data_IF_287686320892
#
_entry.id   IF_287686320892
#
_cell.length_a   1.000
_cell.length_b   1.000
_cell.length_c   1.000
_cell.angle_alpha   90.00
_cell.angle_beta   90.00
_cell.angle_gamma   90.00
#
_symmetry.space_group_name_H-M   'P 1'
#
loop_
_entity.id
_entity.type
_entity.pdbx_description
1 polymer ?
#
# COMPACT_ATOMS: atom_id res chain seq x y z
N UNK A 1 8.09 -24.10 -3.49
CA UNK A 1 7.70 -23.70 -2.19
C UNK A 1 8.67 -22.58 -1.68
N UNK A 2 7.28 -21.39 -0.98
CA UNK A 2 8.11 -20.40 -0.28
C UNK A 2 7.49 -20.68 1.48
N UNK A 3 8.37 -20.60 2.41
CA UNK A 3 7.97 -20.35 3.45
C UNK A 3 8.58 -18.92 4.56
N UNK A 4 7.66 -19.09 5.29
CA UNK A 4 7.75 -18.21 6.34
C UNK A 4 8.30 -19.27 7.61
N UNK A 5 9.01 -18.26 8.43
CA UNK A 5 9.49 -19.34 9.12
C UNK A 5 10.09 -18.27 10.64
N UNK A 6 9.54 -18.91 11.82
CA UNK A 6 9.75 -18.14 13.22
C UNK A 6 11.51 -18.42 13.33
N UNK A 7 11.97 -17.28 13.19
CA UNK A 7 13.28 -16.74 13.89
C UNK A 7 14.01 -17.24 14.46
N UNK A 8 13.03 -17.54 14.94
CA UNK A 8 13.56 -17.99 17.28
C UNK A 8 13.59 -19.36 17.33
N UNK A 9 12.47 -20.21 16.88
CA UNK A 9 12.55 -21.66 16.62
C UNK A 9 12.43 -22.33 15.63
N UNK A 10 12.49 -21.63 14.53
CA UNK A 10 12.65 -22.57 12.98
C UNK A 10 11.89 -23.17 12.95
N UNK A 11 10.57 -22.66 13.77
CA UNK A 11 9.11 -23.48 13.21
C UNK A 11 8.82 -22.40 11.68
N UNK A 12 7.73 -23.35 11.09
CA UNK A 12 7.42 -23.07 9.69
C UNK A 12 6.02 -22.72 10.04
N UNK A 13 5.61 -21.03 10.20
CA UNK A 13 4.98 -20.14 10.25
C UNK A 13 3.58 -20.01 9.10
N UNK A 14 4.05 -20.39 7.56
CA UNK A 14 3.31 -20.60 6.34
C UNK A 14 4.03 -20.84 5.14
N UNK A 15 3.48 -21.47 4.08
CA UNK A 15 3.76 -21.86 3.18
C UNK A 15 3.47 -21.39 1.79
N UNK A 16 3.65 -21.09 0.74
CA UNK A 16 3.23 -20.86 -0.11
C UNK A 16 4.14 -21.55 -1.41
N UNK A 17 3.34 -22.17 -2.33
CA UNK A 17 4.11 -22.60 -3.79
C UNK A 17 4.39 -21.42 -4.69
N UNK A 18 5.42 -21.40 -5.27
CA UNK A 18 6.11 -20.69 -6.36
C UNK A 18 4.89 -20.33 -7.13
N UNK A 19 4.18 -19.08 -7.85
CA UNK A 19 2.78 -19.08 -8.79
C UNK A 19 3.92 -19.45 -10.09
N UNK A 20 2.64 -20.12 -11.11
CA UNK A 20 3.44 -19.98 -12.52
C UNK A 20 3.36 -19.06 -12.95
N UNK A 21 4.26 -18.54 -13.70
CA UNK A 21 4.40 -17.59 -14.95
C UNK A 21 2.95 -17.44 -15.78
N UNK A 22 2.10 -17.98 -16.06
CA UNK A 22 0.55 -17.33 -16.90
C UNK A 22 -0.08 -17.14 -15.92
N UNK A 23 0.03 -17.28 -14.72
CA UNK A 23 -1.11 -17.12 -13.59
C UNK A 23 -0.66 -15.63 -12.96
N UNK A 24 1.00 -16.04 -12.91
CA UNK A 24 1.03 -14.20 -12.98
C UNK A 24 1.08 -12.94 -13.91
N UNK A 25 0.92 -13.35 -15.24
CA UNK A 25 0.26 -12.63 -16.41
C UNK A 25 -1.15 -12.53 -16.15
N UNK A 26 -1.85 -13.51 -16.20
CA UNK A 26 -3.61 -13.05 -15.92
C UNK A 26 -4.03 -11.96 -14.83
N UNK A 27 -3.04 -12.10 -13.48
CA UNK A 27 -2.89 -11.03 -11.90
C UNK A 27 -2.77 -9.52 -12.72
N UNK A 28 -1.43 -9.81 -13.00
CA UNK A 28 -0.85 -8.61 -13.92
C UNK A 28 -1.89 -7.63 -14.97
N UNK A 29 -2.34 -8.72 -15.90
CA UNK A 29 -3.84 -8.16 -16.64
C UNK A 29 -4.45 -7.52 -16.27
N UNK A 30 -5.43 -7.72 -14.73
CA UNK A 30 -6.27 -8.08 -14.04
C UNK A 30 -5.81 -6.75 -13.51
N UNK A 31 -4.83 -6.93 -12.47
CA UNK A 31 -4.56 -5.06 -11.74
C UNK A 31 -4.14 -4.19 -12.44
N UNK A 32 -3.75 -4.29 -13.67
CA UNK A 32 -3.67 -3.30 -15.03
C UNK A 32 -4.81 -2.62 -15.42
N UNK A 33 -6.22 -3.39 -15.37
CA UNK A 33 -7.68 -3.32 -15.53
C UNK A 33 -8.06 -2.54 -14.42
N UNK A 34 -7.82 -3.27 -13.42
CA UNK A 34 -8.32 -2.77 -12.12
C UNK A 34 -7.72 -1.22 -11.79
N UNK A 35 -6.41 -0.94 -11.80
CA UNK A 35 -5.59 0.69 -11.38
C UNK A 35 -6.35 1.31 -12.42
N UNK A 36 -6.75 1.16 -14.09
CA UNK A 36 -7.37 2.19 -14.61
C UNK A 36 -8.83 2.37 -14.20
N UNK A 37 -9.63 1.83 -13.90
CA UNK A 37 -10.69 2.11 -12.87
C UNK A 37 -10.57 2.52 -12.05
N UNK A 38 -9.60 2.59 -11.04
CA UNK A 38 -9.20 3.08 -10.01
C UNK A 38 -9.00 4.92 -10.14
N UNK A 39 -7.72 4.24 -10.99
CA UNK A 39 -7.29 5.91 -11.40
C UNK A 39 -8.62 6.98 -12.11
N UNK A 40 -9.37 6.76 -12.45
CA UNK A 40 -10.87 7.24 -13.10
C UNK A 40 -11.52 7.55 -11.97
N UNK A 41 -11.35 7.28 -10.66
CA UNK A 41 -12.17 7.96 -9.24
C UNK A 41 -11.46 8.87 -9.02
N UNK A 42 -12.07 9.92 -8.13
CA UNK A 42 -11.98 11.17 -8.15
C UNK A 42 -10.92 10.84 -7.09
N UNK A 43 -10.08 11.86 -6.56
CA UNK A 43 -9.11 11.17 -5.59
C UNK A 43 -9.42 11.25 -4.44
N UNK A 44 -10.59 12.22 -3.93
CA UNK A 44 -11.50 12.28 -2.43
C UNK A 44 -11.65 10.53 -2.14
N UNK A 45 -12.40 9.89 -3.20
CA UNK A 45 -12.92 8.48 -2.62
C UNK A 45 -11.86 7.75 -2.98
N UNK A 46 -10.48 8.03 -3.59
CA UNK A 46 -9.43 6.73 -3.45
C UNK A 46 -8.93 7.41 -1.88
N UNK A 47 -8.69 8.70 -1.59
CA UNK A 47 -8.26 9.00 -0.02
C UNK A 47 -9.39 7.80 0.85
N UNK A 48 -10.75 8.18 1.13
CA UNK A 48 -11.60 7.43 2.06
C UNK A 48 -10.88 5.86 2.03
N UNK A 49 -10.51 5.11 1.11
CA UNK A 49 -10.45 3.38 0.69
C UNK A 49 -9.25 3.34 1.39
N UNK A 50 -8.26 4.23 1.42
CA UNK A 50 -7.30 4.47 1.95
C UNK A 50 -7.20 4.83 3.86
N UNK A 51 -7.83 5.81 4.03
CA UNK A 51 -8.50 5.72 5.00
C UNK A 51 -9.22 4.45 6.26
N UNK A 52 -10.06 4.00 5.34
CA UNK A 52 -10.61 2.70 5.93
C UNK A 52 -9.58 1.71 6.21
N UNK A 53 -8.59 1.17 5.46
CA UNK A 53 -7.27 0.70 5.19
C UNK A 53 -6.42 1.09 6.60
N UNK A 54 -6.44 2.07 6.67
CA UNK A 54 -6.07 2.70 8.03
C UNK A 54 -6.62 1.91 9.61
N UNK A 55 -7.84 2.24 9.46
CA UNK A 55 -8.50 1.72 10.32
C UNK A 55 -8.37 0.13 10.19
N UNK A 56 -8.63 -0.74 9.34
CA UNK A 56 -8.89 -1.85 9.77
C UNK A 56 -7.26 -2.32 10.06
N UNK A 57 -5.88 -1.42 9.61
CA UNK A 57 -4.45 -1.73 10.41
C UNK A 57 -4.50 -1.31 11.61
N UNK A 58 -4.97 -0.18 12.43
CA UNK A 58 -5.16 -0.17 13.74
C UNK A 58 -5.95 -1.05 14.49
N UNK A 59 -7.22 -2.10 13.83
CA UNK A 59 -8.23 -2.75 14.41
C UNK A 59 -6.96 -3.78 14.77
N UNK A 60 -6.66 -4.47 13.78
CA UNK A 60 -5.61 -5.49 13.27
C UNK A 60 -4.08 -5.53 14.40
N UNK A 61 -3.53 -4.48 15.12
CA UNK A 61 -2.87 -4.28 15.62
C UNK A 61 -1.62 -4.85 16.17
N UNK A 62 -2.24 -5.72 17.20
CA UNK A 62 -2.12 -6.39 17.95
C UNK A 62 -1.23 -7.98 17.03
N UNK A 63 -2.67 -8.22 16.41
CA UNK A 63 -2.27 -9.52 15.88
C UNK A 63 -1.11 -9.52 14.60
N UNK A 64 -0.55 -8.01 14.11
CA UNK A 64 -0.16 -7.63 12.96
C UNK A 64 1.40 -7.64 13.65
N UNK A 65 1.32 -7.41 14.57
CA UNK A 65 3.13 -6.69 15.17
C UNK A 65 3.31 -8.41 15.75
N UNK A 66 2.23 -9.36 16.52
CA UNK A 66 2.76 -10.68 16.61
C UNK A 66 3.35 -11.36 15.58
N UNK A 67 2.73 -11.41 14.39
CA UNK A 67 3.48 -11.73 13.51
C UNK A 67 4.30 -11.28 12.90
N UNK A 68 4.54 -9.69 12.79
CA UNK A 68 5.57 -9.30 12.51
C UNK A 68 7.07 -9.59 13.52
N UNK A 69 6.91 -9.93 14.65
CA UNK A 69 7.38 -10.75 15.70
C UNK A 69 8.51 -11.66 15.48
N UNK A 70 7.21 -12.78 15.21
CA UNK A 70 7.63 -14.20 15.01
C UNK A 70 8.51 -14.18 13.37
N UNK A 71 8.19 -13.60 12.44
CA UNK A 71 8.92 -13.43 11.37
C UNK A 71 10.04 -12.79 11.33
N UNK A 72 10.29 -11.68 11.73
CA UNK A 72 11.59 -10.66 11.99
C UNK A 72 12.08 -11.20 13.11
N UNK A 73 11.69 -11.38 14.15
CA UNK A 73 12.36 -11.31 15.59
C UNK A 73 12.71 -10.07 16.29
N UNK A 74 12.06 -9.32 15.96
CA UNK A 74 12.30 -8.11 16.24
C UNK A 74 11.14 -7.93 17.98
N UNK A 75 11.94 -7.07 18.68
CA UNK A 75 10.61 -6.58 19.92
C UNK A 75 9.35 -6.38 19.50
N UNK A 76 8.10 -7.04 20.31
CA UNK A 76 7.25 -6.58 19.96
C UNK A 76 6.60 -5.53 20.22
N UNK A 77 7.16 -4.55 20.98
CA UNK A 77 6.90 -3.24 20.97
C UNK A 77 7.20 -2.15 19.95
N UNK A 78 8.41 -3.02 19.55
CA UNK A 78 8.63 -2.43 18.04
C UNK A 78 8.18 -2.39 16.94
N UNK A 79 7.31 -3.90 16.74
CA UNK A 79 5.98 -3.65 15.94
C UNK A 79 5.21 -3.35 15.71
N UNK A 80 4.94 -2.99 17.02
CA UNK A 80 3.43 -2.04 17.62
C UNK A 80 4.02 -0.79 16.77
N UNK A 81 5.07 -0.35 17.41
CA UNK A 81 5.33 1.16 16.81
C UNK A 81 5.18 1.15 15.39
N UNK A 82 5.78 0.33 14.63
CA UNK A 82 5.91 0.57 13.58
C UNK A 82 4.81 0.48 12.79
N UNK A 83 4.02 -0.64 13.07
CA UNK A 83 2.23 -0.32 12.63
C UNK A 83 1.54 0.93 13.12
N UNK A 84 1.81 1.52 14.17
CA UNK A 84 1.32 2.81 14.61
C UNK A 84 1.84 3.59 13.88
N UNK A 85 3.06 3.79 13.08
CA UNK A 85 3.54 4.56 12.31
C UNK A 85 3.42 4.46 10.56
N UNK A 86 2.85 3.52 10.89
CA UNK A 86 2.21 2.90 9.46
C UNK A 86 0.65 3.58 9.26
N UNK A 87 -0.12 3.25 10.13
CA UNK A 87 -1.31 3.77 9.84
C UNK A 87 -1.41 5.58 10.38
N UNK A 88 -0.64 5.97 11.01
CA UNK A 88 -0.22 7.44 10.69
C UNK A 88 0.23 8.44 9.68
N UNK A 89 0.62 7.48 8.80
CA UNK A 89 1.54 7.80 7.59
C UNK A 89 0.30 7.79 6.92
N UNK A 90 -0.59 6.80 6.92
CA UNK A 90 -1.71 6.45 5.76
C UNK A 90 -2.46 7.66 6.20
N UNK A 91 -3.04 7.68 7.45
CA UNK A 91 -3.78 9.00 7.37
C UNK A 91 -3.03 10.63 7.39
N UNK A 92 -2.18 10.85 7.28
CA UNK A 92 -1.36 11.85 7.09
C UNK A 92 -1.64 12.02 5.43
N UNK A 93 -1.43 11.45 4.65
CA UNK A 93 -1.28 11.33 3.08
C UNK A 93 -3.05 11.72 2.52
N UNK A 94 -3.61 10.63 3.38
CA UNK A 94 -5.14 10.84 2.84
C UNK A 94 -5.62 12.02 2.95
N UNK A 95 -5.10 12.64 4.02
CA UNK A 95 -5.98 14.33 4.46
C UNK A 95 -5.15 15.18 3.50
N UNK A 96 -3.92 14.90 2.84
CA UNK A 96 -3.27 15.47 2.05
C UNK A 96 -3.22 16.02 0.52
N UNK A 97 -3.46 14.13 0.40
CA UNK A 97 -4.12 14.02 -0.94
C UNK A 97 -5.05 15.07 -1.90
N UNK A 98 -5.85 15.42 -1.01
CA UNK A 98 -6.79 16.12 -2.61
C UNK A 98 -5.80 17.47 -2.44
N UNK A 99 -5.48 18.38 -2.22
CA UNK A 99 -4.12 19.57 -2.23
C UNK A 99 -2.97 18.92 -2.78
N UNK A 100 -2.49 17.71 -2.57
CA UNK A 100 -1.13 17.48 -3.28
C UNK A 100 -1.29 17.25 -4.76
N UNK A 101 -2.31 16.64 -4.97
CA UNK A 101 -3.06 16.32 -6.25
C UNK A 101 -4.09 17.07 -7.25
N UNK A 102 -3.93 18.14 -6.55
CA UNK A 102 -4.78 19.30 -7.14
C UNK A 102 -4.09 20.03 -8.52
N UNK A 103 -5.02 20.16 -9.66
CA UNK A 103 -4.37 20.60 -10.35
C UNK A 103 -3.44 22.32 -10.44
N UNK A 104 -2.31 22.61 -10.56
CA UNK A 104 -2.05 23.79 -10.60
C UNK A 104 -2.03 24.64 -11.72
N UNK A 105 -2.89 25.31 -11.99
CA UNK A 105 -2.93 26.43 -13.00
C UNK A 105 -1.89 27.62 -12.87
N UNK A 106 -1.28 28.11 -13.96
CA UNK A 106 -0.05 28.47 -14.36
C UNK A 106 -0.51 29.73 -15.23
N UNK A 107 -0.10 30.92 -14.73
CA UNK A 107 -0.14 32.29 -15.48
C UNK A 107 0.70 32.05 -16.43
N UNK A 108 0.31 32.32 -17.63
CA UNK A 108 1.06 32.67 -19.26
C UNK A 108 0.72 32.92 -20.04
N UNK A 109 0.99 33.14 -21.22
CA UNK A 109 0.26 34.07 -22.01
C UNK A 109 -0.83 32.91 -23.01
N UNK A 110 -0.54 31.76 -23.21
CA UNK A 110 -1.33 30.66 -23.39
C UNK A 110 -2.92 30.84 -23.19
N UNK A 111 -3.54 30.05 -23.52
CA UNK A 111 -5.49 30.58 -22.56
C UNK A 111 -5.33 29.28 -21.66
N UNK A 112 -4.43 28.41 -21.49
CA UNK A 112 -4.89 27.28 -20.50
C UNK A 112 -3.37 26.68 -20.19
N UNK A 113 -2.50 26.93 -18.95
CA UNK A 113 -1.37 26.41 -18.49
C UNK A 113 -1.47 25.60 -17.42
N UNK A 114 -1.53 24.22 -17.07
CA UNK A 114 -1.54 23.45 -16.17
C UNK A 114 -0.42 22.35 -15.51
N UNK A 115 -0.15 22.17 -14.37
CA UNK A 115 0.45 21.08 -13.83
C UNK A 115 -0.63 20.24 -13.33
N UNK A 116 -0.57 19.07 -14.30
CA UNK A 116 -1.18 17.89 -13.57
C UNK A 116 -0.58 16.82 -12.89
N UNK A 117 -1.21 15.89 -12.22
CA UNK A 117 -0.69 14.63 -11.44
C UNK A 117 -1.51 13.52 -12.17
N UNK A 118 -0.80 12.82 -12.47
CA UNK A 118 -1.79 11.61 -13.30
C UNK A 118 -1.18 10.34 -12.82
N UNK A 119 -1.99 9.38 -12.70
CA UNK A 119 -1.26 7.91 -12.24
C UNK A 119 -0.71 7.18 -12.71
N UNK A 120 0.59 6.62 -12.85
CA UNK A 120 1.34 6.14 -13.78
C UNK A 120 1.38 4.47 -14.10
N UNK A 121 0.49 3.75 -13.24
CA UNK A 121 0.29 2.62 -13.09
C UNK A 121 0.35 2.00 -12.15
N UNK A 122 0.40 0.41 -12.30
CA UNK A 122 0.94 -0.38 -11.53
C UNK A 122 2.63 -0.27 -10.80
N UNK A 123 2.78 -0.25 -9.63
CA UNK A 123 3.49 -0.46 -9.47
C UNK A 123 4.06 -1.54 -8.49
N UNK A 124 5.40 -2.41 -9.03
CA UNK A 124 5.96 -3.37 -8.16
C UNK A 124 7.13 -2.77 -7.20
N UNK A 125 6.33 -3.27 -6.02
CA UNK A 125 7.33 -2.90 -4.38
C UNK A 125 8.12 -4.13 -3.87
N UNK A 126 9.57 -4.51 -4.08
CA UNK A 126 9.95 -5.61 -3.49
C UNK A 126 10.72 -4.84 -2.04
N UNK A 127 10.20 -5.42 -0.57
CA UNK A 127 10.44 -4.59 0.13
C UNK A 127 11.53 -5.33 1.00
N UNK A 128 12.28 -5.14 1.68
CA UNK A 128 13.25 -5.60 2.74
C UNK A 128 12.42 -6.21 4.02
#
# INVERSE_FOLDING_TARGET
MFHSVDVLSGRILYSKEAQAWPDFERQLAALRRAQQAFAARPVIERAALLHDLADKLAQARSRLAEMVCEEVGRCLRECEAELDKSVALIRYYVRLAPQLLAHKTIATQASLSQVRFEPIGVVLAVMP
#
